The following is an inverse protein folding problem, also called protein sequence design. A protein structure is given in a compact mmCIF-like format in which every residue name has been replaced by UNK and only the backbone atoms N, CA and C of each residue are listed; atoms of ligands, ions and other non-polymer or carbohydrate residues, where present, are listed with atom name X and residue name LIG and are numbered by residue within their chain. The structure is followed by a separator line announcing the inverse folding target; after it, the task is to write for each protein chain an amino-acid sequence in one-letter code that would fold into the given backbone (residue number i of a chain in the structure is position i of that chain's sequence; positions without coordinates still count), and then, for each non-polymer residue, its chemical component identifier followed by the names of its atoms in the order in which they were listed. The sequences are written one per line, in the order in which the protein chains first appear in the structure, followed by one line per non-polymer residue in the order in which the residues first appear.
data_IF_952534948028
#
_entry.id   IF_952534948028
#
_cell.length_a   1.000
_cell.length_b   1.000
_cell.length_c   1.000
_cell.angle_alpha   90.00
_cell.angle_beta   90.00
_cell.angle_gamma   90.00
#
_symmetry.space_group_name_H-M   'P 1'
#
loop_
_entity.id
_entity.type
_entity.pdbx_description
1 polymer ?
#
# COMPACT_ATOMS: atom_id res chain seq x y z
N UNK A 1 -14.04 -1.00 17.49
CA UNK A 1 -15.51 -1.35 17.52
C UNK A 1 -15.44 -2.47 18.11
N UNK A 2 -14.90 -3.77 17.85
CA UNK A 2 -15.30 -4.60 18.78
C UNK A 2 -14.15 -4.81 19.48
N UNK A 3 -13.69 -4.17 20.32
CA UNK A 3 -12.40 -4.25 21.07
C UNK A 3 -11.28 -5.02 19.97
N UNK A 4 -11.50 -5.31 19.00
CA UNK A 4 -10.22 -6.55 18.37
C UNK A 4 -9.54 -4.93 17.31
N UNK A 5 -8.37 -5.00 17.03
CA UNK A 5 -7.55 -4.31 16.39
C UNK A 5 -7.13 -5.11 14.81
N UNK A 6 -7.33 -4.17 13.80
CA UNK A 6 -6.50 -4.79 12.45
C UNK A 6 -5.14 -5.56 12.43
N UNK A 7 -4.63 -5.54 13.33
CA UNK A 7 -3.25 -6.65 13.86
C UNK A 7 -4.20 -7.79 14.13
N UNK A 8 -4.95 -7.59 15.29
CA UNK A 8 -5.47 -9.39 15.63
C UNK A 8 -6.18 -10.05 15.33
N UNK A 9 -6.77 -9.34 13.97
CA UNK A 9 -7.89 -9.84 13.13
C UNK A 9 -6.98 -10.69 11.71
N UNK A 10 -6.05 -9.88 11.36
CA UNK A 10 -4.67 -10.55 10.95
C UNK A 10 -3.86 -11.80 11.08
N UNK A 11 -3.93 -11.60 12.41
CA UNK A 11 -3.52 -12.73 13.18
C UNK A 11 -4.05 -13.91 13.32
N UNK A 12 -5.07 -14.15 13.21
CA UNK A 12 -6.09 -14.75 13.49
C UNK A 12 -6.84 -15.71 11.84
N UNK A 13 -6.10 -15.20 11.22
CA UNK A 13 -6.05 -15.51 9.14
C UNK A 13 -4.77 -15.89 9.21
N UNK A 14 -3.59 -15.85 9.79
CA UNK A 14 -2.09 -15.90 9.55
C UNK A 14 -1.92 -16.79 8.22
N UNK A 15 -1.28 -16.26 6.93
CA UNK A 15 -1.07 -17.06 6.19
C UNK A 15 0.65 -16.47 6.27
N UNK A 16 0.85 -17.12 5.15
CA UNK A 16 2.52 -17.29 4.85
C UNK A 16 3.17 -16.00 4.29
N UNK A 17 2.18 -15.11 4.10
CA UNK A 17 3.03 -13.54 4.13
C UNK A 17 1.94 -12.37 4.99
N UNK A 18 1.30 -13.05 6.03
CA UNK A 18 1.11 -12.25 7.14
C UNK A 18 2.16 -11.57 7.73
N UNK A 19 2.43 -10.20 7.67
CA UNK A 19 3.57 -9.34 8.15
C UNK A 19 3.68 -9.23 9.91
N UNK A 20 4.77 -8.96 10.41
CA UNK A 20 5.16 -9.05 11.47
C UNK A 20 3.85 -7.75 12.36
N UNK A 21 3.25 -7.65 13.53
CA UNK A 21 2.96 -7.16 14.30
C UNK A 21 3.27 -5.72 14.02
N UNK A 22 4.43 -5.56 14.85
CA UNK A 22 5.25 -3.80 14.51
C UNK A 22 4.86 -3.22 13.27
N UNK A 23 5.16 -4.09 12.34
CA UNK A 23 4.51 -3.56 10.77
C UNK A 23 3.32 -2.47 10.81
N UNK A 24 2.14 -2.96 11.35
CA UNK A 24 1.20 -1.80 11.30
C UNK A 24 1.70 -0.52 11.79
N UNK A 25 2.91 -0.35 12.95
CA UNK A 25 3.06 1.04 13.55
C UNK A 25 3.49 2.10 11.71
N UNK A 26 3.32 1.29 10.82
CA UNK A 26 3.16 2.48 9.72
C UNK A 26 1.97 3.14 9.56
N UNK A 27 1.17 2.52 9.99
CA UNK A 27 -0.21 4.01 10.30
C UNK A 27 -0.23 5.36 11.10
N UNK A 28 0.65 5.37 11.79
CA UNK A 28 0.55 6.10 12.65
C UNK A 28 2.13 6.99 11.61
N UNK A 29 2.74 7.00 11.14
CA UNK A 29 3.75 7.55 10.38
C UNK A 29 2.83 8.29 8.90
N UNK A 30 1.57 7.21 8.74
CA UNK A 30 0.66 7.58 7.57
C UNK A 30 0.01 8.44 8.05
N UNK A 31 -0.84 8.50 8.96
CA UNK A 31 -1.81 9.35 9.50
C UNK A 31 -1.30 10.63 10.25
N UNK A 32 -0.16 10.52 10.70
CA UNK A 32 0.52 11.83 10.95
C UNK A 32 0.70 13.18 9.78
N UNK A 33 1.14 12.42 8.70
CA UNK A 33 1.27 13.05 7.38
C UNK A 33 -0.23 13.15 6.88
N UNK A 34 -1.18 12.57 6.61
CA UNK A 34 -2.15 13.10 6.47
C UNK A 34 -2.74 13.85 6.81
N UNK A 35 -2.82 14.13 8.52
CA UNK A 35 -3.31 15.21 9.29
C UNK A 35 -2.56 16.53 8.47
N UNK A 36 -1.68 16.55 8.71
CA UNK A 36 -0.13 17.39 7.91
C UNK A 36 -0.83 17.94 6.62
N UNK A 37 -1.16 17.05 5.91
CA UNK A 37 -1.46 17.29 4.72
C UNK A 37 -3.09 18.22 4.36
N UNK A 38 -4.07 17.72 5.27
CA UNK A 38 -5.04 18.09 5.86
C UNK A 38 -5.39 19.90 5.84
N UNK A 39 -4.19 19.99 7.21
CA UNK A 39 -4.19 21.16 7.77
C UNK A 39 -3.60 22.03 6.30
N UNK A 40 -2.55 21.59 5.92
CA UNK A 40 -1.67 22.45 4.53
C UNK A 40 -2.55 22.80 3.62
N UNK A 41 -3.97 21.59 3.01
CA UNK A 41 -4.71 22.12 2.24
C UNK A 41 -5.54 23.29 2.79
N UNK A 42 -5.51 23.22 3.94
CA UNK A 42 -7.01 24.22 4.56
C UNK A 42 -6.16 25.86 4.66
N UNK A 43 -4.81 25.65 5.51
CA UNK A 43 -3.75 26.83 5.58
C UNK A 43 -3.99 27.60 4.53
N UNK A 44 -3.19 27.00 3.28
CA UNK A 44 -2.24 27.26 1.81
C UNK A 44 -3.44 27.40 1.06
N UNK A 45 -5.10 27.52 1.44
CA UNK A 45 -6.48 27.74 0.31
C UNK A 45 -6.33 28.42 -0.99
N UNK A 46 -5.28 29.68 -0.50
CA UNK A 46 -4.87 30.79 -1.56
C UNK A 46 -3.98 30.65 -2.49
N UNK A 47 -2.95 29.37 -2.49
CA UNK A 47 -2.13 28.87 -3.46
C UNK A 47 -2.60 28.36 -4.25
N UNK A 48 -2.22 28.63 -5.68
CA UNK A 48 -2.96 27.74 -6.80
C UNK A 48 -2.76 26.50 -7.03
N UNK A 49 -1.73 25.75 -6.42
CA UNK A 49 -1.65 24.00 -6.43
C UNK A 49 -2.09 23.88 -5.42
N UNK A 50 -2.43 24.07 -4.00
CA UNK A 50 -3.74 23.53 -3.08
C UNK A 50 -5.29 23.60 -3.52
N UNK A 51 -5.10 25.15 -4.17
CA UNK A 51 -6.76 25.26 -4.49
C UNK A 51 -7.04 24.19 -5.00
N UNK A 52 -6.34 23.61 -6.72
CA UNK A 52 -6.30 22.78 -8.03
C UNK A 52 -6.01 21.71 -7.39
N UNK A 53 -5.51 21.35 -6.22
CA UNK A 53 -5.65 20.02 -5.35
C UNK A 53 -6.75 19.58 -4.81
N UNK A 54 -7.50 20.77 -4.29
CA UNK A 54 -8.27 20.53 -3.41
C UNK A 54 -9.73 20.28 -4.77
N UNK A 55 -10.14 20.92 -5.80
CA UNK A 55 -10.98 20.77 -6.54
C UNK A 55 -10.53 19.16 -7.16
N UNK A 56 -9.92 18.41 -7.37
CA UNK A 56 -9.43 17.62 -8.19
C UNK A 56 -9.48 16.39 -7.04
N UNK A 57 -8.55 16.29 -5.87
CA UNK A 57 -8.89 15.43 -5.15
C UNK A 57 -10.13 14.94 -4.16
N UNK A 58 -11.11 15.88 -3.74
CA UNK A 58 -11.87 16.03 -2.67
C UNK A 58 -12.79 15.06 -2.99
N UNK A 59 -13.61 14.92 -3.97
CA UNK A 59 -14.22 13.49 -3.93
C UNK A 59 -13.85 12.29 -4.05
N UNK A 60 -12.78 12.18 -4.75
CA UNK A 60 -12.22 10.45 -4.37
C UNK A 60 -11.60 10.57 -3.26
N UNK A 61 -11.14 11.92 -2.46
CA UNK A 61 -10.64 11.80 -0.88
C UNK A 61 -11.59 11.15 -0.39
N UNK A 62 -13.11 11.86 0.01
CA UNK A 62 -14.36 11.31 0.30
C UNK A 62 -14.92 10.31 -0.13
N UNK A 63 -14.52 9.71 -0.97
CA UNK A 63 -14.96 7.63 -1.71
C UNK A 63 -14.03 7.08 -0.54
N UNK A 64 -12.71 7.70 -0.91
CA UNK A 64 -11.28 6.89 -0.03
C UNK A 64 -12.14 7.05 1.34
N UNK A 65 -12.72 7.97 2.07
CA UNK A 65 -12.73 7.79 3.60
C UNK A 65 -13.83 7.00 3.94
N UNK A 66 -15.44 6.78 2.90
CA UNK A 66 -15.99 5.84 3.19
C UNK A 66 -15.47 4.42 2.74
N UNK A 67 -14.77 4.23 1.70
CA UNK A 67 -14.47 2.67 1.64
C UNK A 67 -13.48 2.44 2.90
N UNK A 68 -12.77 3.33 3.39
CA UNK A 68 -11.63 3.07 4.52
C UNK A 68 -12.83 3.12 6.02
N UNK A 69 -14.12 3.70 6.30
CA UNK A 69 -14.97 3.52 6.79
C UNK A 69 -15.24 2.22 6.79
N UNK A 70 -15.87 1.59 5.69
CA UNK A 70 -16.98 0.33 5.60
C UNK A 70 -15.61 -0.88 5.56
N UNK A 71 -14.13 -0.42 4.80
CA UNK A 71 -13.21 -1.52 5.29
C UNK A 71 -13.10 -2.23 6.58
N UNK A 72 -12.40 -0.90 7.46
CA UNK A 72 -12.45 -0.64 8.92
C UNK A 72 -13.15 -1.92 9.46
N UNK A 73 -14.61 -1.52 9.13
CA UNK A 73 -16.04 -1.67 10.08
C UNK A 73 -16.13 -3.36 9.57
N UNK A 74 -16.33 -4.12 8.39
CA UNK A 74 -16.57 -5.08 7.55
C UNK A 74 -14.83 -5.66 8.06
N UNK A 75 -13.95 -5.67 8.26
CA UNK A 75 -12.75 -6.43 8.83
C UNK A 75 -13.03 -6.33 10.23
N UNK A 76 -12.89 -5.81 11.26
CA UNK A 76 -13.51 -5.78 12.41
C UNK A 76 -14.83 -6.80 13.18
N UNK A 77 -15.52 -6.91 12.13
CA UNK A 77 -16.65 -7.68 12.29
C UNK A 77 -16.27 -9.53 11.66
N UNK A 78 -15.21 -9.37 11.01
CA UNK A 78 -14.67 -10.49 10.55
C UNK A 78 -15.26 -11.14 9.18
N UNK A 79 -15.74 -10.25 8.44
CA UNK A 79 -16.64 -10.04 7.18
C UNK A 79 -15.06 -10.11 6.35
N UNK A 80 -14.25 -11.27 6.26
CA UNK A 80 -13.04 -10.53 5.69
C UNK A 80 -13.05 -10.76 4.11
N UNK A 81 -13.83 -11.14 3.50
CA UNK A 81 -14.55 -11.18 1.89
C UNK A 81 -14.99 -9.87 1.45
N UNK A 82 -16.21 -9.60 2.11
CA UNK A 82 -16.56 -8.35 2.07
C UNK A 82 -15.54 -7.26 2.04
N UNK A 83 -14.61 -7.36 3.23
CA UNK A 83 -13.52 -6.14 3.63
C UNK A 83 -12.67 -6.51 2.06
N UNK A 84 -12.28 -7.41 1.60
CA UNK A 84 -11.74 -7.34 0.48
C UNK A 84 -12.20 -6.70 -0.64
N UNK A 85 -13.47 -6.81 -0.55
CA UNK A 85 -13.98 -5.88 -1.97
C UNK A 85 -13.86 -4.27 -1.51
N UNK A 86 -14.18 -3.76 -0.61
CA UNK A 86 -13.82 -2.88 0.01
C UNK A 86 -12.16 -1.94 0.00
N UNK A 87 -11.25 -2.70 0.56
CA UNK A 87 -10.24 -2.54 0.37
C UNK A 87 -9.70 -2.37 -0.97
N UNK A 88 -10.03 -3.31 -1.91
CA UNK A 88 -9.94 -3.12 -3.52
C UNK A 88 -10.26 -1.81 -3.79
N UNK A 89 -12.07 -1.19 -3.67
CA UNK A 89 -12.19 -0.28 -4.52
C UNK A 89 -11.13 0.84 -3.28
N UNK A 90 -10.73 0.91 -2.42
CA UNK A 90 -9.81 1.62 -1.96
C UNK A 90 -8.78 1.81 -2.38
N UNK A 91 -7.61 0.88 -2.57
CA UNK A 91 -6.81 0.93 -3.20
C UNK A 91 -7.06 2.11 -4.19
N UNK A 92 -7.87 1.39 -5.13
CA UNK A 92 -8.04 1.91 -6.60
C UNK A 92 -8.92 3.28 -6.19
N UNK A 93 -9.27 3.48 -5.64
CA UNK A 93 -9.73 5.27 -5.02
C UNK A 93 -8.12 6.11 -5.07
N UNK A 94 -7.46 5.49 -4.22
CA UNK A 94 -6.15 5.99 -3.84
C UNK A 94 -5.06 6.14 -5.12
N UNK A 95 -4.98 4.80 -5.84
CA UNK A 95 -4.17 5.22 -6.98
C UNK A 95 -5.02 6.28 -7.71
N UNK A 96 -6.27 6.38 -7.95
CA UNK A 96 -6.84 7.83 -8.76
C UNK A 96 -6.46 8.90 -8.42
N UNK A 97 -6.49 8.87 -6.85
CA UNK A 97 -6.18 10.22 -6.65
C UNK A 97 -4.82 10.80 -6.58
N UNK A 98 -3.72 9.60 -6.55
CA UNK A 98 -2.38 9.85 -6.72
C UNK A 98 -1.98 10.20 -8.36
N UNK A 99 -2.68 9.79 -9.60
CA UNK A 99 -3.08 10.20 -11.03
C UNK A 99 -3.29 11.56 -11.26
N UNK A 100 -3.90 11.99 -10.14
CA UNK A 100 -4.58 13.33 -10.20
C UNK A 100 -3.56 14.42 -9.84
N UNK A 101 -2.92 14.12 -8.58
CA UNK A 101 -1.88 14.81 -8.22
C UNK A 101 -0.88 14.52 -9.03
N UNK A 102 -0.18 13.52 -9.73
CA UNK A 102 0.50 14.02 -10.91
C UNK A 102 0.29 14.27 -12.14
N UNK A 103 -1.37 14.48 -12.40
CA UNK A 103 -1.86 15.72 -13.36
C UNK A 103 -1.82 17.12 -13.11
N UNK A 104 -1.48 17.42 -12.05
CA UNK A 104 -1.57 18.93 -11.77
C UNK A 104 0.02 19.01 -10.79
N UNK A 105 0.91 18.18 -11.08
CA UNK A 105 2.24 17.75 -10.15
C UNK A 105 3.07 19.41 -10.86
N UNK A 106 3.32 20.27 -9.56
CA UNK A 106 4.40 21.23 -10.33
C UNK A 106 5.10 21.82 -9.64
N UNK A 107 6.03 21.51 -10.15
CA UNK A 107 7.92 22.08 -9.52
C UNK A 107 8.29 20.74 -8.40
N UNK A 108 8.93 20.98 -7.57
CA UNK A 108 8.95 19.63 -6.18
C UNK A 108 8.11 19.71 -5.37
N UNK A 109 6.75 20.27 -5.11
CA UNK A 109 5.76 19.63 -4.42
C UNK A 109 5.78 18.58 -4.01
N UNK A 110 5.78 18.18 -2.38
CA UNK A 110 6.32 16.91 -2.40
C UNK A 110 5.23 16.26 -1.26
N UNK A 111 4.89 17.33 -0.21
CA UNK A 111 3.72 16.97 0.42
C UNK A 111 3.02 15.86 0.55
N UNK A 112 1.51 16.33 -0.46
CA UNK A 112 0.58 15.89 -0.85
C UNK A 112 1.47 14.02 -1.68
N UNK A 113 2.06 14.50 -2.37
CA UNK A 113 2.83 12.77 -2.89
C UNK A 113 3.27 11.85 -2.36
N UNK A 114 3.93 12.76 -1.15
CA UNK A 114 4.49 11.77 -0.13
C UNK A 114 3.58 11.58 0.98
N UNK A 115 2.25 12.03 1.41
CA UNK A 115 1.32 11.22 2.23
C UNK A 115 0.74 10.64 1.99
N UNK A 116 0.31 10.78 0.04
CA UNK A 116 -0.90 9.59 -0.60
C UNK A 116 -0.26 8.94 -1.50
N UNK A 117 1.25 8.71 -1.73
CA UNK A 117 1.94 7.70 -1.69
C UNK A 117 2.50 6.47 -0.95
N UNK A 118 2.42 6.89 0.37
CA UNK A 118 2.82 6.42 1.21
C UNK A 118 1.07 5.57 2.00
N UNK A 119 0.38 5.95 1.58
CA UNK A 119 -1.10 5.90 2.05
C UNK A 119 -1.38 4.83 0.64
N UNK A 120 -1.25 5.03 -0.22
CA UNK A 120 -1.39 4.54 -1.76
C UNK A 120 -0.40 2.85 -1.79
N UNK A 121 0.88 2.97 -1.63
CA UNK A 121 1.61 1.59 -1.03
C UNK A 121 1.46 1.03 -0.07
N UNK A 122 1.19 1.30 1.28
CA UNK A 122 0.46 0.78 1.71
C UNK A 122 -1.07 -0.03 1.76
N UNK A 123 -2.07 0.84 1.59
CA UNK A 123 -3.13 -0.52 1.01
C UNK A 123 -2.89 -1.23 0.04
N UNK A 124 -2.16 -1.01 -1.09
CA UNK A 124 -2.16 -2.11 -1.89
C UNK A 124 -1.45 -3.43 -1.12
N UNK A 125 -0.35 -3.00 -0.26
CA UNK A 125 0.00 -4.64 -0.12
C UNK A 125 -0.89 -4.53 1.57
N UNK A 126 -1.54 -4.68 2.36
CA UNK A 126 -2.92 -4.88 2.76
C UNK A 126 -3.90 -5.76 1.75
N UNK A 127 -4.10 -4.89 0.94
CA UNK A 127 -5.13 -5.41 0.22
C UNK A 127 -5.07 -7.18 -0.36
N UNK A 128 -3.23 -7.30 -0.86
CA UNK A 128 -2.67 -8.68 -1.06
C UNK A 128 -2.93 -9.49 0.11
N UNK A 129 -2.72 -9.24 1.40
CA UNK A 129 -2.77 -9.77 2.49
C UNK A 129 -4.89 -9.81 3.45
N UNK A 130 -5.03 -9.16 2.69
CA UNK A 130 -6.58 -9.29 2.59
C UNK A 130 -7.21 -10.31 2.29
N UNK A 131 -7.08 -10.15 1.09
CA UNK A 131 -7.39 -11.13 -0.26
C UNK A 131 -6.90 -12.63 0.63
N UNK A 132 -5.62 -12.66 0.66
CA UNK A 132 -4.65 -13.86 1.35
C UNK A 132 -5.49 -14.66 2.41
N UNK A 133 -5.66 -13.64 3.90
CA UNK A 133 -6.75 -14.02 4.60
C UNK A 133 -8.36 -14.25 4.31
N UNK A 134 -8.70 -13.75 3.42
CA UNK A 134 -10.15 -13.96 2.58
C UNK A 134 -10.16 -15.40 1.90
N UNK A 135 -9.22 -16.02 1.50
CA UNK A 135 -9.04 -17.04 0.84
C UNK A 135 -8.65 -18.23 1.71
N UNK A 136 -7.96 -18.31 2.93
CA UNK A 136 -7.62 -18.77 3.99
C UNK A 136 -9.02 -19.19 4.58
N UNK A 137 -9.75 -18.02 5.11
CA UNK A 137 -11.30 -18.41 5.46
C UNK A 137 -12.41 -18.99 4.65
N UNK A 138 -12.20 -19.34 3.40
CA UNK A 138 -12.92 -19.49 2.36
C UNK A 138 -12.58 -21.27 2.05
N UNK A 139 -11.34 -21.66 2.87
CA UNK A 139 -10.94 -22.58 3.04
C UNK A 139 -10.44 -23.22 1.78
N UNK A 140 -9.68 -22.10 0.85
CA UNK A 140 -9.22 -22.26 -0.67
C UNK A 140 -7.78 -23.32 -0.48
N UNK A 141 -7.70 -23.93 -1.38
CA UNK A 141 -6.57 -25.31 -1.23
C UNK A 141 -5.03 -24.40 -1.81
N UNK A 142 -5.41 -23.06 -2.31
CA UNK A 142 -3.83 -22.53 -2.81
C UNK A 142 -3.72 -23.70 -4.32
N UNK A 143 -4.58 -24.15 -4.55
CA UNK A 143 -4.68 -25.17 -5.97
C UNK A 143 -4.02 -26.26 -5.97
N UNK A 144 -3.83 -26.92 -4.49
CA UNK A 144 -2.75 -27.93 -3.81
C UNK A 144 -1.04 -27.61 -3.63
N UNK A 145 -0.86 -26.48 -3.69
CA UNK A 145 0.26 -25.97 -3.44
C UNK A 145 0.61 -25.70 -1.94
N UNK A 146 2.17 -25.92 -1.55
CA UNK A 146 2.08 -25.99 -0.31
C UNK A 146 2.38 -24.07 0.04
N UNK A 147 2.15 -23.85 1.29
CA UNK A 147 1.95 -22.91 1.53
C UNK A 147 3.19 -21.85 1.55
N UNK A 148 4.42 -22.29 1.83
CA UNK A 148 5.41 -21.56 1.40
C UNK A 148 5.51 -21.54 -0.37
N UNK A 149 5.62 -21.93 -1.24
CA UNK A 149 5.27 -22.24 -2.51
C UNK A 149 4.06 -21.11 -3.35
N UNK A 150 3.06 -21.06 -2.58
CA UNK A 150 2.04 -20.19 -2.71
C UNK A 150 1.85 -18.76 -1.88
N UNK A 151 2.71 -18.72 -1.00
CA UNK A 151 3.57 -17.19 -0.59
C UNK A 151 4.28 -17.01 -1.56
N UNK A 152 5.19 -17.75 -2.13
CA UNK A 152 6.43 -16.85 -2.63
C UNK A 152 5.14 -16.43 -4.38
N UNK A 153 4.59 -16.94 -4.92
CA UNK A 153 4.21 -16.74 -6.19
C UNK A 153 3.34 -15.62 -5.67
N UNK A 154 2.54 -15.15 -3.85
CA UNK A 154 1.77 -14.03 -4.22
C UNK A 154 2.72 -12.85 -3.90
N UNK A 155 3.48 -12.88 -3.05
CA UNK A 155 4.93 -11.58 -3.67
C UNK A 155 5.15 -11.46 -4.55
N UNK A 156 5.83 -12.32 -5.38
CA UNK A 156 5.81 -12.27 -6.99
C UNK A 156 5.04 -11.10 -7.76
N UNK A 157 4.05 -11.68 -7.78
CA UNK A 157 2.46 -11.56 -8.40
C UNK A 157 2.58 -9.86 -7.78
N UNK A 158 2.56 -9.48 -6.16
CA UNK A 158 2.03 -8.17 -5.82
C UNK A 158 3.78 -7.30 -6.40
N UNK A 159 4.56 -7.37 -6.28
CA UNK A 159 6.05 -6.42 -6.89
C UNK A 159 5.38 -6.28 -8.49
N UNK A 160 4.81 -7.23 -9.46
CA UNK A 160 4.36 -7.40 -10.89
C UNK A 160 3.18 -6.41 -10.95
N UNK A 161 2.66 -6.23 -10.05
CA UNK A 161 1.00 -5.96 -9.51
C UNK A 161 1.55 -4.05 -9.56
N UNK A 162 2.43 -4.09 -8.58
CA UNK A 162 3.16 -3.02 -8.38
C UNK A 162 3.82 -2.26 -9.06
N UNK A 163 4.60 -2.88 -10.18
CA UNK A 163 5.24 -2.17 -10.79
C UNK A 163 4.69 -1.34 -12.11
N UNK A 164 3.13 -2.27 -12.22
CA UNK A 164 1.99 -1.78 -13.24
C UNK A 164 1.48 -0.68 -12.66
N UNK A 165 1.08 -0.51 -11.16
CA UNK A 165 0.63 0.90 -10.80
C UNK A 165 1.99 2.07 -10.55
N UNK A 166 2.75 1.39 -10.76
CA UNK A 166 4.03 2.71 -10.48
C UNK A 166 3.95 3.32 -11.73
N UNK A 167 4.16 2.70 -12.67
CA UNK A 167 4.29 3.31 -14.07
C UNK A 167 2.93 4.20 -14.78
N UNK A 168 2.00 3.49 -13.63
CA UNK A 168 0.59 5.10 -13.76
C UNK A 168 1.01 6.33 -13.15
N UNK A 169 1.14 6.03 -11.89
CA UNK A 169 1.13 7.16 -11.19
C UNK A 169 2.64 7.74 -11.14
N UNK A 170 3.65 7.49 -11.23
CA UNK A 170 4.98 8.10 -11.05
C UNK A 170 5.70 7.88 -9.94
N UNK A 171 5.03 7.99 -8.83
CA UNK A 171 5.25 7.71 -7.11
C UNK A 171 6.38 7.82 -6.96
N UNK A 172 7.73 8.24 -6.57
CA UNK A 172 8.53 7.25 -6.23
C UNK A 172 8.88 6.89 -4.65
N UNK A 173 7.79 7.10 -3.94
CA UNK A 173 7.11 6.71 -2.62
C UNK A 173 6.82 5.61 -2.51
N UNK A 174 5.67 5.52 -3.57
CA UNK A 174 5.05 4.27 -3.63
C UNK A 174 5.12 2.52 -3.07
N UNK A 175 6.23 2.78 -3.65
CA UNK A 175 6.86 1.09 -3.32
C UNK A 175 7.51 1.26 -1.91
N UNK A 176 7.65 1.80 -1.40
CA UNK A 176 8.65 1.71 0.22
C UNK A 176 7.41 1.45 1.22
N UNK A 177 6.45 1.58 1.62
CA UNK A 177 5.91 0.74 2.04
C UNK A 177 5.36 -0.81 2.09
N UNK A 178 5.30 -1.28 0.63
CA UNK A 178 5.32 -2.61 0.54
C UNK A 178 6.88 -3.02 0.55
N UNK A 179 7.97 -2.08 0.43
CA UNK A 179 9.04 -3.07 1.40
C UNK A 179 9.44 -3.03 2.70
N UNK A 180 8.62 -2.37 3.39
CA UNK A 180 8.33 -2.23 4.77
C UNK A 180 7.67 -3.81 5.01
N UNK A 181 6.10 -3.60 4.22
CA UNK A 181 5.34 -5.07 5.14
C UNK A 181 6.36 -6.76 4.20
N UNK A 182 7.23 -6.51 3.33
CA UNK A 182 8.10 -7.86 3.14
C UNK A 182 8.92 -7.77 3.97
N UNK A 183 9.81 -6.93 4.99
CA UNK A 183 10.63 -6.70 5.96
C UNK A 183 9.70 -7.12 7.10
N UNK A 184 8.70 -6.64 7.44
CA UNK A 184 7.37 -7.13 8.42
C UNK A 184 7.03 -8.94 8.41
N UNK A 185 6.95 -9.50 7.06
CA UNK A 185 7.26 -10.87 6.61
C UNK A 185 8.25 -11.65 7.02
N UNK A 186 9.18 -11.44 6.61
CA UNK A 186 10.63 -11.89 6.79
C UNK A 186 10.79 -12.20 8.39
N UNK A 187 10.22 -11.10 9.21
CA UNK A 187 10.50 -11.14 10.39
C UNK A 187 9.72 -11.90 11.07
N UNK A 188 7.92 -12.16 10.81
CA UNK A 188 7.52 -12.70 11.33
C UNK A 188 7.84 -14.60 11.09
N UNK A 189 8.02 -14.79 9.38
CA UNK A 189 8.66 -16.03 9.34
C UNK A 189 10.50 -16.23 10.05
N UNK A 190 10.61 -15.21 10.81
CA UNK A 190 11.88 -15.95 11.75
C UNK A 190 11.08 -16.69 12.73
N UNK A 191 10.18 -16.33 13.45
CA UNK A 191 9.75 -17.08 14.74
C UNK A 191 9.11 -18.13 14.23
N UNK A 192 9.69 -19.02 13.65
CA UNK A 192 9.44 -20.04 13.51
C UNK A 192 8.82 -21.35 14.27
N UNK A 193 8.54 -20.34 15.24
CA UNK A 193 7.23 -21.71 16.07
C UNK A 193 5.79 -21.26 15.80
N UNK A 194 5.51 -20.10 15.00
CA UNK A 194 4.62 -19.65 14.52
C UNK A 194 4.01 -20.70 13.06
N UNK A 195 4.29 -21.37 12.72
CA UNK A 195 4.21 -22.16 11.39
C UNK A 195 4.73 -23.10 11.38
N UNK A 196 4.53 -24.29 11.16
CA UNK A 196 4.78 -25.58 10.94
C UNK A 196 5.36 -26.07 9.59
N UNK A 197 6.44 -25.63 9.42
CA UNK A 197 7.25 -25.66 8.24
C UNK A 197 8.55 -24.85 8.11
N UNK A 198 9.79 -25.27 7.14
CA UNK A 198 10.87 -24.59 6.41
C UNK A 198 10.48 -23.47 5.71
N UNK A 199 10.29 -22.63 6.11
CA UNK A 199 9.98 -21.16 5.14
C UNK A 199 11.13 -20.59 4.55
N UNK A 200 12.54 -21.00 4.72
CA UNK A 200 13.63 -19.99 4.19
C UNK A 200 13.77 -19.89 2.97
N UNK A 201 12.96 -20.51 1.69
CA UNK A 201 13.04 -19.73 0.26
C UNK A 201 11.97 -18.64 0.76
N UNK A 202 10.99 -18.55 1.21
CA UNK A 202 10.12 -17.33 1.29
C UNK A 202 10.77 -16.25 1.87
N UNK A 203 11.44 -16.49 3.01
CA UNK A 203 12.02 -15.64 3.69
C UNK A 203 13.31 -14.71 3.06
N UNK A 204 13.50 -15.41 1.92
CA UNK A 204 14.73 -14.82 1.08
C UNK A 204 13.96 -14.45 -0.01
N UNK A 205 12.90 -14.60 -0.30
CA UNK A 205 11.80 -13.89 -1.95
C UNK A 205 11.54 -12.93 -1.05
N UNK A 206 11.33 -12.77 0.37
CA UNK A 206 10.75 -11.34 1.34
C UNK A 206 12.01 -10.27 0.69
N UNK A 207 13.25 -11.05 1.46
CA UNK A 207 14.65 -9.89 1.41
C UNK A 207 14.82 -9.49 -0.08
N UNK A 208 14.86 -9.85 -1.20
CA UNK A 208 15.57 -9.80 -2.39
C UNK A 208 13.93 -8.83 -2.67
N UNK A 209 12.92 -9.19 -2.76
CA UNK A 209 11.67 -8.55 -2.93
C UNK A 209 11.63 -7.24 -1.97
N UNK A 210 11.72 -6.85 -1.29
CA UNK A 210 12.36 -5.65 -0.37
C UNK A 210 13.25 -4.85 -0.88
N UNK A 211 14.64 -5.57 -1.13
CA UNK A 211 15.48 -4.88 -2.35
C UNK A 211 15.06 -4.28 -3.61
N UNK A 212 14.47 -5.10 -4.72
CA UNK A 212 13.49 -4.56 -5.66
C UNK A 212 12.67 -3.86 -5.36
N UNK A 213 12.06 -3.99 -4.71
CA UNK A 213 10.99 -2.21 -4.10
C UNK A 213 11.98 -0.85 -3.96
N UNK A 214 12.77 -1.15 -3.00
CA UNK A 214 13.67 -0.09 -2.91
C UNK A 214 14.58 0.33 -3.99
N UNK A 215 15.00 -0.41 -4.56
CA UNK A 215 15.32 -0.23 -6.10
C UNK A 215 14.99 0.73 -7.22
N UNK A 216 13.51 -0.44 -7.08
CA UNK A 216 12.10 1.05 -7.84
C UNK A 216 12.10 1.83 -7.28
N UNK A 217 11.70 2.34 -5.99
CA UNK A 217 11.37 3.30 -5.33
C UNK A 217 12.79 4.15 -5.92
N UNK A 218 14.19 4.20 -5.89
CA UNK A 218 15.25 4.76 -6.28
C UNK A 218 15.21 5.37 -7.50
N UNK A 219 15.02 4.22 -8.71
CA UNK A 219 14.84 4.40 -9.88
C UNK A 219 14.00 5.49 -10.19
N UNK A 220 13.03 5.06 -9.95
CA UNK A 220 11.70 6.02 -9.88
C UNK A 220 11.84 7.52 -9.90
N UNK A 221 12.36 7.58 -8.16
CA UNK A 221 13.19 9.38 -7.88
C UNK A 221 13.84 9.74 -8.57
N UNK A 222 14.68 8.90 -9.39
CA UNK A 222 15.76 9.25 -10.39
C UNK A 222 15.16 9.98 -11.70
N UNK A 223 14.55 8.78 -11.89
CA UNK A 223 13.76 8.99 -13.17
C UNK A 223 12.54 10.45 -13.05
N UNK A 224 12.27 10.73 -12.16
CA UNK A 224 11.57 12.16 -11.71
C UNK A 224 12.17 13.26 -11.15
N UNK A 225 13.43 12.67 -11.77
CA UNK A 225 14.17 14.21 -11.63
C UNK A 225 14.62 14.81 -10.02
N UNK A 226 15.36 13.78 -9.62
CA UNK A 226 14.90 13.90 -7.94
C UNK A 226 14.00 14.38 -6.92
N UNK A 227 12.70 13.66 -7.00
CA UNK A 227 11.43 14.38 -6.62
C UNK A 227 10.60 13.40 -6.50
N UNK A 228 9.41 13.55 -5.76
CA UNK A 228 8.56 12.78 -5.65
C UNK A 228 8.06 12.08 -6.91
N UNK A 229 7.37 13.16 -7.30
CA UNK A 229 7.07 13.17 -8.42
C UNK A 229 7.36 13.72 -10.00
N UNK A 230 7.54 13.52 -11.24
CA UNK A 230 7.70 14.46 -12.38
C UNK A 230 7.04 15.75 -12.36
N UNK A 231 8.05 17.04 -11.74
CA UNK A 231 8.03 17.84 -12.62
C UNK A 231 6.83 18.00 -13.97
N UNK A 232 6.10 19.15 -14.29
CA UNK A 232 5.25 19.62 -15.48
C UNK A 232 6.82 19.39 -17.09
N UNK A 233 7.40 19.84 -16.46
CA UNK A 233 8.15 19.78 -17.91
C UNK A 233 9.27 18.70 -18.04
N UNK A 234 9.29 18.04 -16.72
CA UNK A 234 9.80 16.34 -16.93
C UNK A 234 8.64 15.54 -17.85
N UNK A 235 7.08 15.50 -18.39
CA UNK A 235 6.63 14.91 -19.28
C UNK A 235 7.61 14.55 -20.35
N UNK A 236 7.66 14.12 -20.81
CA UNK A 236 8.69 13.47 -21.85
C UNK A 236 7.67 13.53 -22.87
N UNK A 237 8.28 14.30 -24.34
CA UNK A 237 7.83 14.16 -25.69
C UNK A 237 7.62 12.55 -25.74
N UNK A 238 6.29 12.68 -26.19
CA UNK A 238 5.76 11.45 -26.30
C UNK A 238 7.15 10.23 -27.07
N UNK A 239 6.77 8.54 -26.67
CA UNK A 239 7.48 7.49 -27.43
C UNK A 239 6.33 6.52 -26.78
#
# INVERSE_FOLDING_TARGET
INGLSQKEISDRFATAITPSPATFSIWSVIYTLLIISIIVLIVKQKDAYYTRAIDQISTVFWISSLLNIGWIVLFSFVQVELSALFILGFVVALTVLNQKLLGIQEGKRWLLPLSFGLYAGWLFIATVVNIAAALVKLAWNGFGLTHETWGIIILIVAIGLLAGVLWKIKNAVFPLPVAWAYLGINQFLKDQDLLEGDFSALRTVALVGMAILIILAAFQFYRNGFAVLPGAGQKKPGR
#
